data_IF_149478351372
#
_entry.id   IF_149478351372
#
_cell.length_a   1.000
_cell.length_b   1.000
_cell.length_c   1.000
_cell.angle_alpha   90.00
_cell.angle_beta   90.00
_cell.angle_gamma   90.00
#
_symmetry.space_group_name_H-M   'P 1'
#
loop_
_entity.id
_entity.type
_entity.pdbx_description
1 polymer ?
#
# COMPACT_ATOMS: atom_id res chain seq x y z
N UNK A 1 -2.96 7.84 -21.37
CA UNK A 1 -3.35 7.40 -20.12
C UNK A 1 -2.34 8.27 -19.33
N UNK A 2 -1.18 8.15 -19.37
CA UNK A 2 -0.31 8.38 -18.17
C UNK A 2 -0.03 10.10 -18.73
N UNK A 3 -0.26 10.59 -19.65
CA UNK A 3 -0.66 11.63 -20.01
C UNK A 3 -1.82 12.64 -19.50
N UNK A 4 -3.01 11.68 -19.29
CA UNK A 4 -4.39 12.09 -18.48
C UNK A 4 -4.10 12.22 -17.49
N UNK A 5 -3.20 11.40 -16.67
CA UNK A 5 -2.93 11.74 -15.16
C UNK A 5 -1.79 12.73 -14.92
N UNK A 6 -1.24 13.40 -15.84
CA UNK A 6 -0.34 14.37 -15.77
C UNK A 6 -1.20 15.35 -15.94
N UNK A 7 -1.91 16.06 -16.78
CA UNK A 7 -2.86 16.89 -17.01
C UNK A 7 -4.26 17.04 -16.25
N UNK A 8 -4.51 16.03 -15.44
CA UNK A 8 -5.28 16.28 -14.11
C UNK A 8 -4.52 16.72 -13.20
N UNK A 9 -3.57 16.65 -12.90
CA UNK A 9 -2.04 16.77 -11.79
C UNK A 9 -2.05 18.34 -12.29
N UNK A 10 -2.08 18.77 -13.72
CA UNK A 10 -1.33 20.08 -13.17
C UNK A 10 -2.94 20.76 -13.38
N UNK A 11 -4.07 20.41 -13.83
CA UNK A 11 -5.19 20.68 -13.65
C UNK A 11 -5.59 21.47 -12.28
N UNK A 12 -4.97 20.41 -11.12
CA UNK A 12 -5.03 20.70 -9.58
C UNK A 12 -4.29 21.74 -9.49
N UNK A 13 -2.61 21.77 -9.84
CA UNK A 13 -2.13 23.35 -9.79
C UNK A 13 -2.61 24.54 -10.74
N UNK A 14 -3.30 24.36 -11.64
CA UNK A 14 -3.37 25.38 -12.56
C UNK A 14 -4.36 26.05 -11.32
N UNK A 15 -5.65 25.42 -10.97
CA UNK A 15 -6.55 25.60 -10.33
C UNK A 15 -6.83 26.11 -9.28
N UNK A 16 -5.12 25.92 -8.59
CA UNK A 16 -4.72 26.31 -7.13
C UNK A 16 -5.67 25.52 -6.06
N UNK A 17 -6.10 24.19 -6.26
CA UNK A 17 -6.52 23.21 -5.36
C UNK A 17 -5.59 22.98 -4.13
N UNK A 18 -4.69 22.90 -4.05
CA UNK A 18 -4.01 22.94 -2.94
C UNK A 18 -3.50 23.90 -1.93
N UNK A 19 -3.72 25.21 -3.03
CA UNK A 19 -3.43 26.25 -1.93
C UNK A 19 -4.55 26.97 -1.10
N UNK A 20 -6.06 26.42 -1.66
CA UNK A 20 -7.52 26.52 -1.18
C UNK A 20 -7.44 25.72 -0.28
N UNK A 21 -7.03 24.90 -0.11
CA UNK A 21 -7.14 23.63 0.65
C UNK A 21 -6.43 23.98 1.66
N UNK A 22 -4.95 24.51 2.03
CA UNK A 22 -4.20 24.74 2.78
C UNK A 22 -5.11 25.70 3.96
N UNK A 23 -5.74 26.93 2.86
CA UNK A 23 -6.32 28.07 3.55
C UNK A 23 -7.35 27.69 4.43
N UNK A 24 -7.96 26.69 3.73
CA UNK A 24 -9.26 25.99 4.42
C UNK A 24 -8.93 24.88 5.45
N UNK A 25 -8.09 24.17 5.91
CA UNK A 25 -7.37 23.55 6.34
C UNK A 25 -6.88 24.44 7.27
N UNK A 26 -6.29 25.34 7.41
CA UNK A 26 -5.96 26.48 8.63
C UNK A 26 -6.70 27.15 9.10
N UNK A 27 -8.15 27.24 8.59
CA UNK A 27 -9.17 28.38 9.43
C UNK A 27 -9.63 27.04 10.06
N UNK A 28 -10.30 25.43 9.28
CA UNK A 28 -10.81 25.04 10.32
C UNK A 28 -10.04 24.33 11.22
N UNK A 29 -8.92 24.71 10.95
CA UNK A 29 -7.73 24.27 12.72
C UNK A 29 -7.50 25.42 13.68
N UNK A 30 -8.57 26.27 13.22
CA UNK A 30 -8.63 27.77 13.70
C UNK A 30 -9.58 27.65 14.67
N UNK A 31 -10.58 27.21 14.07
CA UNK A 31 -11.74 27.10 14.67
C UNK A 31 -12.07 25.61 15.65
N UNK A 32 -11.15 24.82 15.14
CA UNK A 32 -11.06 24.24 16.36
C UNK A 32 -10.35 24.32 17.83
N UNK A 33 -9.45 24.88 17.35
CA UNK A 33 -8.71 25.66 18.67
C UNK A 33 -9.91 26.28 19.61
N UNK A 34 -10.68 26.99 18.46
CA UNK A 34 -11.45 28.11 19.34
C UNK A 34 -12.32 27.72 20.00
N UNK A 35 -12.81 26.05 19.59
CA UNK A 35 -13.74 25.32 20.40
C UNK A 35 -13.03 24.66 21.54
N UNK A 36 -11.70 24.37 21.67
CA UNK A 36 -11.53 23.71 22.52
C UNK A 36 -11.04 24.62 23.56
N UNK A 37 -10.43 26.04 23.38
CA UNK A 37 -10.71 26.57 24.49
C UNK A 37 -12.01 27.20 25.08
N UNK A 38 -13.42 27.18 24.23
CA UNK A 38 -14.59 27.33 24.25
C UNK A 38 -15.07 26.24 25.23
N UNK A 39 -14.72 25.15 24.93
CA UNK A 39 -15.54 24.33 25.66
C UNK A 39 -14.96 23.52 26.92
N UNK A 40 -13.27 23.45 27.18
CA UNK A 40 -12.67 23.15 28.60
C UNK A 40 -12.32 21.40 28.22
N UNK A 41 -13.03 21.03 27.03
CA UNK A 41 -13.00 19.29 26.85
C UNK A 41 -11.83 18.85 25.90
N UNK A 42 -10.94 18.89 25.87
CA UNK A 42 -9.68 18.13 25.48
C UNK A 42 -9.66 16.72 24.44
N UNK A 43 -10.70 15.92 25.18
CA UNK A 43 -11.57 15.13 24.20
C UNK A 43 -12.10 15.41 22.71
N UNK A 44 -13.15 16.01 22.68
CA UNK A 44 -13.65 16.58 21.46
C UNK A 44 -12.24 17.05 20.31
N UNK A 45 -11.08 17.67 20.93
CA UNK A 45 -10.04 17.82 20.23
C UNK A 45 -9.40 16.88 19.39
N UNK A 46 -9.03 15.73 20.40
CA UNK A 46 -8.48 14.73 19.59
C UNK A 46 -9.54 13.80 18.80
N UNK A 47 -11.18 13.59 18.95
CA UNK A 47 -11.78 13.17 18.12
C UNK A 47 -11.68 14.03 16.99
N UNK A 48 -11.84 15.54 16.84
CA UNK A 48 -12.08 16.24 15.71
C UNK A 48 -10.41 16.06 14.79
N UNK A 49 -9.42 16.09 15.19
CA UNK A 49 -8.42 16.10 14.47
C UNK A 49 -8.10 14.89 14.16
N UNK A 50 -8.60 13.60 14.35
CA UNK A 50 -8.53 12.72 13.36
C UNK A 50 -9.54 12.66 12.56
N UNK A 51 -10.90 13.01 12.54
CA UNK A 51 -11.79 13.11 11.75
C UNK A 51 -11.23 14.16 10.65
N UNK A 52 -10.88 15.15 11.61
CA UNK A 52 -10.44 16.43 10.52
C UNK A 52 -9.30 16.21 9.66
N UNK A 53 -8.02 15.91 9.75
CA UNK A 53 -7.03 15.03 9.06
C UNK A 53 -7.85 13.70 8.07
N UNK A 54 -8.43 13.19 8.15
CA UNK A 54 -9.02 12.68 6.71
C UNK A 54 -9.91 13.50 5.88
N UNK A 55 -10.43 14.40 6.44
CA UNK A 55 -11.16 15.20 5.32
C UNK A 55 -10.01 16.18 4.88
N UNK A 56 -8.90 16.58 5.35
CA UNK A 56 -7.79 17.54 5.10
C UNK A 56 -6.90 16.73 3.97
N UNK A 57 -7.14 15.39 3.89
CA UNK A 57 -6.51 14.34 2.99
C UNK A 57 -6.78 14.54 1.09
N UNK A 58 -8.60 14.43 1.48
CA UNK A 58 -9.17 14.61 -0.34
C UNK A 58 -9.37 15.76 -0.60
N UNK A 59 -9.07 16.06 -2.18
CA UNK A 59 -9.60 17.35 -2.70
C UNK A 59 -11.15 16.94 -2.89
N UNK A 60 -11.72 17.63 -2.51
CA UNK A 60 -12.84 18.07 -2.84
C UNK A 60 -13.69 17.63 -4.19
N UNK A 61 -15.16 17.21 -4.28
CA UNK A 61 -15.70 16.49 -5.64
C UNK A 61 -15.39 17.53 -7.01
N UNK A 62 -15.41 19.02 -6.19
CA UNK A 62 -15.97 19.71 -7.25
C UNK A 62 -14.25 20.51 -7.93
N UNK A 63 -13.45 20.06 -7.21
CA UNK A 63 -11.44 20.66 -7.47
C UNK A 63 -11.49 19.04 -8.36
N UNK A 64 -12.15 17.83 -8.05
CA UNK A 64 -11.45 16.71 -9.06
C UNK A 64 -12.50 16.87 -10.31
N UNK A 65 -13.26 17.44 -10.28
CA UNK A 65 -14.04 17.92 -11.76
C UNK A 65 -13.35 18.86 -12.49
N UNK A 66 -13.38 19.91 -11.34
CA UNK A 66 -12.54 20.83 -12.42
C UNK A 66 -11.09 20.43 -12.66
N UNK A 67 -10.37 20.04 -12.02
CA UNK A 67 -8.89 19.25 -12.37
C UNK A 67 -9.53 18.25 -13.49
N UNK A 68 -10.26 17.04 -13.62
CA UNK A 68 -10.85 16.46 -15.15
C UNK A 68 -10.99 17.32 -16.16
N UNK A 69 -11.73 18.30 -16.34
CA UNK A 69 -12.48 18.79 -17.57
C UNK A 69 -10.87 19.87 -17.62
N UNK A 70 -10.06 20.65 -16.74
CA UNK A 70 -8.67 20.92 -17.56
C UNK A 70 -8.01 20.30 -17.96
N UNK A 71 -7.61 19.00 -17.25
CA UNK A 71 -7.22 17.56 -17.79
C UNK A 71 -7.30 17.26 -19.49
N UNK A 72 -8.61 17.24 -19.43
CA UNK A 72 -9.31 16.84 -21.34
C UNK A 72 -9.01 18.14 -22.02
N UNK A 73 -8.71 19.40 -21.29
CA UNK A 73 -8.59 20.54 -22.14
C UNK A 73 -7.36 20.48 -22.48
N UNK A 74 -6.19 20.04 -21.48
CA UNK A 74 -5.08 20.20 -21.40
C UNK A 74 -4.19 19.28 -22.63
N UNK A 75 -4.82 17.57 -22.42
CA UNK A 75 -5.20 16.38 -23.42
C UNK A 75 -5.02 16.95 -24.70
N UNK A 76 -6.38 18.08 -25.02
CA UNK A 76 -6.34 17.83 -26.72
C UNK A 76 -5.95 19.06 -26.93
N UNK A 77 -5.20 20.10 -26.21
CA UNK A 77 -4.46 21.37 -26.45
C UNK A 77 -2.93 20.73 -26.62
N UNK A 78 -2.62 19.40 -26.23
CA UNK A 78 -1.10 18.70 -26.39
C UNK A 78 -1.13 18.01 -27.64
N UNK A 79 -2.10 17.70 -27.99
CA UNK A 79 -2.46 16.60 -29.28
C UNK A 79 -2.92 15.13 -29.01
N UNK A 80 -2.85 15.30 -27.55
CA UNK A 80 -3.19 13.53 -27.47
C UNK A 80 -4.97 13.08 -27.42
N UNK A 81 -4.84 12.27 -27.00
CA UNK A 81 -6.30 11.54 -26.96
C UNK A 81 -7.14 11.94 -25.71
N UNK A 82 -8.21 13.19 -25.88
CA UNK A 82 -8.74 13.38 -24.60
C UNK A 82 -10.01 12.27 -24.09
N UNK A 83 -9.63 11.11 -24.84
CA UNK A 83 -10.95 9.85 -23.74
C UNK A 83 -9.43 9.11 -22.87
N UNK A 84 -8.50 9.48 -23.25
CA UNK A 84 -7.22 8.74 -22.42
C UNK A 84 -7.38 8.81 -20.39
N UNK A 85 -7.88 10.42 -20.61
CA UNK A 85 -8.78 10.35 -19.03
C UNK A 85 -9.30 9.59 -18.23
N UNK A 86 -11.02 9.72 -18.98
CA UNK A 86 -11.90 8.54 -19.00
C UNK A 86 -11.46 7.17 -18.83
N UNK A 87 -10.55 6.23 -19.90
CA UNK A 87 -9.35 5.09 -19.51
C UNK A 87 -8.89 4.69 -18.55
N UNK A 88 -7.99 6.13 -17.99
CA UNK A 88 -7.63 5.96 -17.28
C UNK A 88 -8.14 5.91 -15.53
N UNK A 89 -9.18 6.75 -16.31
CA UNK A 89 -10.41 6.37 -14.64
C UNK A 89 -10.91 5.23 -14.21
N UNK A 90 -11.14 4.59 -15.29
CA UNK A 90 -11.78 3.20 -15.55
C UNK A 90 -10.77 2.01 -15.19
N UNK A 91 -9.61 2.34 -15.24
CA UNK A 91 -8.14 1.36 -14.90
C UNK A 91 -8.23 1.10 -13.51
N UNK A 92 -8.18 2.66 -13.18
CA UNK A 92 -8.26 3.03 -11.62
C UNK A 92 -9.22 2.29 -11.13
N UNK A 93 -10.48 1.91 -11.43
CA UNK A 93 -11.48 1.64 -10.35
C UNK A 93 -11.21 0.58 -10.63
N UNK A 94 -11.10 -0.33 -11.59
CA UNK A 94 -10.54 -1.63 -12.06
C UNK A 94 -9.80 -2.26 -10.95
N UNK A 95 -8.67 -1.64 -10.59
CA UNK A 95 -7.55 -1.98 -9.72
C UNK A 95 -7.91 -1.83 -8.29
N UNK A 96 -8.76 -0.77 -7.99
CA UNK A 96 -9.25 -0.62 -6.69
C UNK A 96 -10.18 -1.61 -6.02
N UNK A 97 -10.79 -1.81 -7.37
CA UNK A 97 -11.96 -2.71 -7.14
C UNK A 97 -11.43 -4.33 -6.85
N UNK A 98 -10.47 -4.61 -7.72
CA UNK A 98 -9.55 -5.91 -7.64
C UNK A 98 -9.22 -6.00 -5.92
N UNK A 99 -7.77 -5.02 -5.80
CA UNK A 99 -7.09 -4.86 -4.32
C UNK A 99 -7.97 -4.95 -3.17
N UNK A 100 -9.64 -4.61 -3.16
CA UNK A 100 -10.81 -3.88 -2.32
C UNK A 100 -10.82 -5.86 -1.75
N UNK A 101 -11.51 -6.46 -3.14
CA UNK A 101 -11.61 -7.97 -2.90
C UNK A 101 -10.53 -9.10 -2.85
N UNK A 102 -9.78 -8.45 -2.88
CA UNK A 102 -7.69 -9.16 -2.77
C UNK A 102 -7.80 -9.42 -1.21
N UNK A 103 -8.40 -8.07 -0.50
CA UNK A 103 -8.01 -7.58 0.62
C UNK A 103 -9.22 -8.37 1.77
N UNK A 104 -10.40 -8.46 1.35
CA UNK A 104 -11.38 -8.46 1.93
C UNK A 104 -11.70 -7.60 2.54
N UNK A 105 -11.59 -6.58 2.19
CA UNK A 105 -12.32 -5.14 3.06
C UNK A 105 -13.61 -4.79 1.65
N UNK A 106 -14.56 -4.32 2.75
CA UNK A 106 -15.74 -3.64 1.71
C UNK A 106 -14.68 -2.40 1.04
N UNK A 107 -15.78 -2.34 0.15
CA UNK A 107 -15.10 -1.36 -1.27
C UNK A 107 -15.17 -0.05 -0.72
N UNK A 108 -16.42 0.47 0.41
CA UNK A 108 -16.02 1.59 0.80
C UNK A 108 -14.32 1.83 2.25
N UNK A 109 -14.04 0.62 2.55
CA UNK A 109 -12.98 0.81 3.56
C UNK A 109 -11.60 0.26 3.30
N UNK A 110 -11.28 -0.04 1.72
CA UNK A 110 -10.18 -0.90 0.73
C UNK A 110 -8.82 0.44 1.26
N UNK A 111 -7.67 0.15 1.30
CA UNK A 111 -6.55 1.32 1.71
C UNK A 111 -6.75 2.05 0.15
N UNK A 112 -7.59 3.07 -0.32
CA UNK A 112 -7.49 3.71 -1.27
C UNK A 112 -6.20 4.23 -1.66
N UNK A 113 -5.59 3.35 -3.00
CA UNK A 113 -4.29 4.10 -3.11
C UNK A 113 -4.36 5.90 -3.84
N UNK A 114 -5.80 5.89 -4.24
CA UNK A 114 -5.44 7.34 -4.70
C UNK A 114 -7.39 7.87 -3.43
N UNK A 115 -6.68 7.65 -2.39
CA UNK A 115 -7.58 8.35 -1.13
C UNK A 115 -7.62 9.76 -1.47
N UNK A 116 -6.44 10.42 -2.06
CA UNK A 116 -6.56 11.81 -2.16
C UNK A 116 -7.43 12.25 -3.13
N UNK A 117 -7.56 11.50 -4.69
CA UNK A 117 -8.36 12.00 -5.72
C UNK A 117 -9.71 10.64 -5.82
N UNK A 118 -10.74 10.64 -5.02
CA UNK A 118 -11.60 9.71 -5.26
C UNK A 118 -12.38 9.49 -6.76
N UNK A 119 -12.26 8.21 -6.70
CA UNK A 119 -13.41 7.49 -8.36
C UNK A 119 -14.50 7.99 -7.98
N UNK A 120 -15.36 8.54 -8.75
CA UNK A 120 -16.96 8.02 -9.28
C UNK A 120 -17.07 7.98 -10.44
N UNK A 121 -18.12 6.87 -10.57
CA UNK A 121 -18.56 6.97 -11.84
C UNK A 121 -19.18 7.90 -12.58
N UNK A 122 -19.70 9.12 -11.72
CA UNK A 122 -19.98 10.01 -12.11
C UNK A 122 -18.67 11.53 -13.01
N UNK A 123 -17.49 11.07 -12.41
CA UNK A 123 -16.47 11.29 -12.97
C UNK A 123 -16.12 10.97 -14.28
N UNK A 124 -15.90 9.30 -14.32
CA UNK A 124 -15.83 8.68 -15.56
C UNK A 124 -17.13 9.28 -16.79
N UNK A 125 -18.08 9.31 -16.31
CA UNK A 125 -19.13 10.12 -17.10
C UNK A 125 -18.99 11.30 -17.61
N UNK A 126 -18.80 12.23 -16.63
CA UNK A 126 -18.11 13.59 -17.16
C UNK A 126 -17.11 13.66 -18.02
N UNK A 127 -15.98 12.97 -17.95
CA UNK A 127 -14.52 12.81 -18.52
C UNK A 127 -14.66 12.47 -20.14
N UNK A 128 -15.64 11.51 -20.32
CA UNK A 128 -16.48 10.76 -21.09
C UNK A 128 -16.92 12.48 -22.46
N UNK A 129 -18.03 12.62 -21.68
CA UNK A 129 -18.89 14.28 -22.53
C UNK A 129 -17.75 14.62 -22.97
N UNK A 130 -16.94 15.12 -21.98
CA UNK A 130 -15.87 16.27 -22.59
C UNK A 130 -14.74 16.17 -23.56
N UNK A 131 -14.82 14.33 -23.23
CA UNK A 131 -14.25 14.25 -24.48
C UNK A 131 -14.35 14.38 -25.61
N UNK A 132 -15.53 13.89 -25.67
CA UNK A 132 -16.77 14.06 -27.02
C UNK A 132 -17.13 15.12 -27.23
N UNK A 133 -16.53 16.31 -27.19
CA UNK A 133 -16.29 17.63 -27.66
C UNK A 133 -15.14 18.05 -28.02
N UNK A 134 -13.87 16.87 -27.43
CA UNK A 134 -12.82 17.99 -28.20
C UNK A 134 -12.22 16.93 -29.49
N UNK A 135 -12.27 17.19 -30.00
CA UNK A 135 -11.78 16.33 -31.49
C UNK A 135 -10.19 16.92 -31.54
N UNK A 136 -9.51 15.58 -31.28
CA UNK A 136 -8.36 15.38 -31.66
C UNK A 136 -7.49 14.81 -33.41
N UNK A 137 -7.51 15.77 -34.13
CA UNK A 137 -7.11 14.70 -35.28
C UNK A 137 -5.85 14.13 -35.73
N UNK A 138 -5.77 12.97 -35.66
CA UNK A 138 -4.74 12.36 -35.44
C UNK A 138 -3.67 11.98 -34.24
N UNK A 139 -4.88 11.96 -33.05
CA UNK A 139 -4.56 11.83 -31.28
C UNK A 139 -2.84 11.21 -31.58
N UNK A 140 -1.81 11.93 -30.32
CA UNK A 140 -0.97 11.12 -30.13
C UNK A 140 -1.05 9.53 -29.11
N UNK A 141 -0.76 8.42 -29.45
CA UNK A 141 -0.81 7.16 -28.93
C UNK A 141 0.36 6.31 -28.49
N UNK A 142 1.40 7.08 -28.05
CA UNK A 142 2.86 6.27 -27.66
C UNK A 142 2.78 5.13 -26.88
N UNK A 143 2.07 4.21 -27.08
CA UNK A 143 1.90 3.45 -26.52
C UNK A 143 3.36 2.27 -26.55
N UNK A 144 3.82 1.77 -27.49
CA UNK A 144 5.01 1.25 -27.50
C UNK A 144 6.34 1.75 -26.96
N UNK A 145 6.29 3.18 -26.98
CA UNK A 145 7.24 3.66 -26.88
C UNK A 145 7.45 3.90 -25.05
N UNK A 146 6.39 4.17 -24.67
CA UNK A 146 5.45 4.27 -23.22
C UNK A 146 6.18 2.79 -22.48
N UNK A 147 5.52 1.75 -23.22
CA UNK A 147 5.63 0.41 -22.94
C UNK A 147 7.34 0.02 -22.54
N UNK A 148 8.66 0.75 -23.46
CA UNK A 148 9.39 0.59 -23.82
C UNK A 148 10.16 1.13 -22.83
N UNK A 149 9.45 2.16 -22.06
CA UNK A 149 10.28 2.87 -21.46
C UNK A 149 9.50 2.39 -19.47
N UNK A 150 9.42 1.71 -19.71
CA UNK A 150 8.73 1.08 -18.39
C UNK A 150 9.29 -0.19 -18.00
N UNK A 151 9.46 -1.21 -19.03
CA UNK A 151 10.03 -2.44 -19.34
C UNK A 151 11.00 -2.38 -18.32
N UNK A 152 11.46 -3.52 -17.00
CA UNK A 152 12.54 -3.32 -16.53
C UNK A 152 11.71 -2.57 -15.26
N UNK A 153 10.85 -1.81 -14.81
CA UNK A 153 10.30 -0.92 -14.11
C UNK A 153 10.61 -2.20 -13.10
N UNK A 154 10.30 -2.11 -11.75
CA UNK A 154 10.14 -2.60 -10.45
C UNK A 154 8.03 -2.61 -9.88
N UNK A 155 8.13 -3.95 -9.90
CA UNK A 155 6.28 -4.33 -9.64
C UNK A 155 6.58 -4.91 -8.43
N UNK A 156 5.85 -4.16 -7.55
CA UNK A 156 6.11 -4.73 -6.15
C UNK A 156 6.85 -4.03 -5.31
N UNK A 157 7.26 -4.75 -4.12
CA UNK A 157 8.45 -4.77 -3.17
C UNK A 157 9.84 -4.64 -3.53
N UNK A 158 10.62 -3.58 -3.17
CA UNK A 158 11.73 -3.29 -3.27
C UNK A 158 13.13 -4.03 -2.78
N UNK A 159 14.06 -4.46 -3.15
CA UNK A 159 15.03 -4.78 -2.04
C UNK A 159 15.47 -4.20 -1.34
N UNK A 160 15.62 -3.03 -1.25
CA UNK A 160 16.04 -2.02 -0.61
C UNK A 160 14.91 -1.49 0.82
N UNK A 161 13.78 -1.94 0.46
CA UNK A 161 12.47 -1.88 1.28
C UNK A 161 12.20 -3.44 1.70
N UNK A 162 12.93 -4.54 1.84
CA UNK A 162 12.02 -5.68 2.14
C UNK A 162 10.84 -6.17 1.05
N UNK A 163 10.82 -7.29 0.98
CA UNK A 163 10.25 -8.17 0.16
C UNK A 163 9.16 -9.28 0.99
N UNK A 164 8.27 -9.48 0.22
CA UNK A 164 7.28 -10.69 0.77
C UNK A 164 7.25 -11.62 -0.40
N UNK A 165 7.47 -12.89 0.17
CA UNK A 165 7.51 -13.40 -0.99
C UNK A 165 7.29 -15.02 -0.64
N UNK A 166 6.54 -16.27 -1.03
CA UNK A 166 6.42 -17.57 -0.46
C UNK A 166 6.93 -18.18 0.99
N UNK A 167 6.12 -16.62 1.59
CA UNK A 167 5.91 -16.97 3.22
C UNK A 167 6.97 -16.62 3.91
N UNK A 168 7.11 -15.77 3.06
CA UNK A 168 8.41 -15.31 3.82
C UNK A 168 8.79 -13.35 4.08
N UNK A 169 9.16 -12.94 4.66
CA UNK A 169 9.84 -11.87 4.53
C UNK A 169 11.32 -11.70 4.64
N UNK A 170 12.26 -10.92 3.72
CA UNK A 170 13.45 -11.01 3.43
C UNK A 170 14.09 -9.39 3.25
N UNK A 171 14.37 -9.34 4.01
CA UNK A 171 15.08 -7.95 3.69
C UNK A 171 17.05 -7.44 3.23
N UNK A 172 17.18 -7.84 2.27
CA UNK A 172 18.41 -7.94 1.85
C UNK A 172 19.57 -7.38 2.06
N UNK A 173 19.32 -6.28 1.90
CA UNK A 173 19.91 -4.57 2.29
C UNK A 173 20.31 -4.93 4.18
N UNK A 174 19.41 -4.74 5.11
CA UNK A 174 19.33 -5.14 6.60
C UNK A 174 20.28 -6.34 6.63
N UNK A 175 19.71 -7.93 6.06
CA UNK A 175 20.33 -9.01 6.07
C UNK A 175 19.64 -9.16 7.48
N UNK A 176 18.52 -9.86 7.02
CA UNK A 176 17.54 -10.18 7.94
C UNK A 176 16.01 -10.94 7.06
N UNK A 177 15.47 -12.05 7.79
CA UNK A 177 14.41 -12.67 7.42
C UNK A 177 13.34 -13.12 8.29
N UNK A 178 11.80 -13.23 8.15
CA UNK A 178 11.34 -13.73 9.41
C UNK A 178 10.12 -14.52 8.65
N UNK A 179 9.15 -15.36 8.76
CA UNK A 179 8.39 -15.89 7.98
C UNK A 179 6.81 -15.32 8.68
N UNK A 180 6.51 -15.23 7.03
CA UNK A 180 4.99 -14.77 7.49
C UNK A 180 3.56 -15.42 6.42
N UNK A 181 3.20 -16.28 7.35
CA UNK A 181 2.46 -17.31 6.45
C UNK A 181 1.42 -16.53 5.41
N UNK A 182 1.19 -17.13 4.22
CA UNK A 182 0.33 -17.19 3.09
C UNK A 182 -1.08 -16.34 3.46
N UNK A 183 -2.28 -16.67 4.92
CA UNK A 183 -2.93 -16.61 5.37
C UNK A 183 -2.75 -14.58 6.09
N UNK A 184 -1.69 -13.71 5.56
CA UNK A 184 -1.75 -12.91 6.00
C UNK A 184 -1.23 -11.78 4.85
N UNK A 185 -2.09 -10.95 4.23
CA UNK A 185 -2.02 -9.77 4.27
C UNK A 185 -0.86 -8.81 4.81
N UNK A 186 0.49 -8.59 3.68
CA UNK A 186 1.46 -7.29 4.11
C UNK A 186 1.15 -5.94 3.84
N UNK A 187 1.26 -5.04 4.58
CA UNK A 187 1.64 -3.87 3.91
C UNK A 187 2.99 -3.64 4.43
N UNK A 188 3.78 -3.42 3.31
CA UNK A 188 5.28 -3.14 3.59
C UNK A 188 5.55 -1.36 3.65
N UNK A 189 5.86 -0.86 4.30
CA UNK A 189 5.86 0.71 4.05
C UNK A 189 7.52 0.84 4.93
N UNK A 190 8.00 2.04 4.34
CA UNK A 190 9.34 1.94 4.32
C UNK A 190 10.16 2.52 5.91
N UNK A 191 8.95 2.40 7.22
CA UNK A 191 9.66 2.57 8.29
C UNK A 191 9.23 1.57 9.04
N UNK A 192 7.97 0.62 8.69
CA UNK A 192 7.64 -0.62 9.52
C UNK A 192 6.53 -1.42 8.25
N UNK A 193 6.65 -2.73 8.73
CA UNK A 193 5.53 -3.86 8.46
C UNK A 193 4.56 -4.06 8.98
N UNK A 194 3.38 -4.19 8.49
CA UNK A 194 2.05 -4.55 8.83
C UNK A 194 1.78 -5.30 8.16
N UNK A 195 0.94 -6.65 9.37
CA UNK A 195 0.30 -8.14 8.42
C UNK A 195 -0.19 -7.82 9.16
N UNK A 196 -1.77 -8.51 8.64
CA UNK A 196 -3.35 -8.37 8.64
C UNK A 196 -3.02 -9.83 8.74
N UNK A 197 -3.73 -10.81 9.65
CA UNK A 197 -4.30 -12.25 9.03
C UNK A 197 -5.98 -12.60 8.66
N UNK A 198 -6.04 -13.22 7.89
CA UNK A 198 -7.71 -13.60 7.35
C UNK A 198 -8.62 -13.87 8.23
N UNK A 199 -7.88 -14.01 9.63
CA UNK A 199 -8.79 -14.52 10.80
C UNK A 199 -8.70 -13.28 11.47
N UNK A 200 -7.95 -12.50 11.49
CA UNK A 200 -8.41 -10.88 11.98
C UNK A 200 -7.39 -10.71 13.29
N UNK A 201 -5.88 -11.51 13.15
CA UNK A 201 -4.80 -10.83 14.03
C UNK A 201 -4.24 -10.47 13.06
N UNK A 202 -2.90 -9.41 14.04
CA UNK A 202 -2.31 -8.15 13.31
C UNK A 202 -0.88 -8.41 14.16
N UNK A 203 -0.36 -8.30 13.14
CA UNK A 203 1.51 -7.87 13.63
C UNK A 203 1.84 -6.35 13.29
N UNK A 204 2.60 -5.78 13.66
CA UNK A 204 3.68 -4.65 13.25
C UNK A 204 5.01 -5.05 13.64
N UNK A 205 5.94 -4.76 12.82
CA UNK A 205 7.36 -4.85 12.54
C UNK A 205 8.38 -4.00 11.76
N UNK A 206 8.97 -3.44 13.41
CA UNK A 206 9.78 -2.11 13.51
C UNK A 206 11.20 -1.81 13.97
N UNK A 207 11.96 -1.05 13.83
CA UNK A 207 12.92 -0.82 14.10
C UNK A 207 13.31 0.45 15.36
N UNK A 208 14.09 0.26 16.00
CA UNK A 208 14.02 1.47 17.37
C UNK A 208 15.85 1.13 17.81
N UNK A 209 16.44 2.58 17.77
CA UNK A 209 17.77 2.42 18.01
C UNK A 209 18.57 1.51 19.74
N UNK A 210 19.40 0.75 19.54
CA UNK A 210 19.26 0.35 20.58
C UNK A 210 20.79 1.28 21.15
N UNK A 211 19.85 1.56 22.73
CA UNK A 211 20.83 2.54 23.72
C UNK A 211 21.52 1.89 24.80
N UNK A 212 21.76 0.69 24.44
CA UNK A 212 22.21 -0.12 25.63
C UNK A 212 21.54 -1.18 26.77
N UNK A 213 20.59 -0.49 26.58
CA UNK A 213 19.78 -1.07 27.85
C UNK A 213 19.37 -2.72 27.24
N UNK A 214 19.35 -3.04 28.63
CA UNK A 214 18.59 -4.22 29.20
C UNK A 214 17.67 -4.57 28.33
N UNK A 215 17.20 -5.82 27.34
CA UNK A 215 15.74 -6.05 26.39
C UNK A 215 14.60 -5.74 27.71
N UNK A 216 14.57 -6.32 29.06
CA UNK A 216 14.01 -6.55 29.52
C UNK A 216 13.40 -4.97 30.11
N UNK A 217 14.31 -4.22 30.48
CA UNK A 217 14.16 -2.95 30.83
C UNK A 217 14.01 -1.48 29.90
N UNK A 218 14.25 -2.34 28.65
CA UNK A 218 13.38 -1.41 27.27
C UNK A 218 12.27 -1.86 26.96
N UNK A 219 11.76 -3.13 26.75
CA UNK A 219 10.25 -3.35 27.39
C UNK A 219 9.36 -2.80 28.05
N UNK A 220 9.65 -2.74 28.88
CA UNK A 220 8.90 -2.34 30.88
C UNK A 220 9.01 -0.58 30.19
N UNK A 221 10.07 -0.24 30.60
CA UNK A 221 10.33 0.99 30.87
C UNK A 221 9.99 2.39 29.41
N UNK A 222 10.81 1.52 28.64
CA UNK A 222 10.87 2.46 27.26
C UNK A 222 9.71 2.47 26.52
N UNK A 223 9.59 0.89 25.79
CA UNK A 223 8.84 0.79 24.80
C UNK A 223 7.50 0.37 25.25
N UNK A 224 7.06 0.22 25.88
CA UNK A 224 5.41 0.02 26.59
C UNK A 224 5.39 1.04 27.42
N UNK A 225 5.89 2.35 27.39
CA UNK A 225 5.66 3.65 27.84
C UNK A 225 4.99 3.69 29.43
N UNK A 226 5.07 2.86 30.68
CA UNK A 226 4.42 2.91 31.35
C UNK A 226 3.17 1.62 31.53
N UNK A 227 2.99 1.09 30.80
CA UNK A 227 2.04 0.07 30.66
C UNK A 227 2.13 -1.01 31.28
N UNK A 228 1.37 -1.64 32.14
CA UNK A 228 1.42 -3.16 32.82
C UNK A 228 1.73 -4.62 31.88
N UNK A 229 3.19 -5.07 32.28
CA UNK A 229 3.20 -5.76 31.68
C UNK A 229 2.76 -7.35 32.49
N UNK A 230 2.25 -8.47 32.37
CA UNK A 230 2.69 -9.39 32.41
C UNK A 230 3.63 -10.59 31.66
N UNK A 231 4.34 -11.51 32.52
CA UNK A 231 4.41 -13.14 31.16
C UNK A 231 6.21 -12.15 30.40
N UNK A 232 6.65 -10.64 31.13
CA UNK A 232 8.10 -10.66 30.61
C UNK A 232 9.18 -12.06 30.87
N UNK A 233 9.68 -12.33 29.45
CA UNK A 233 10.58 -13.66 29.59
C UNK A 233 11.92 -13.02 28.82
N UNK A 234 12.86 -13.32 28.96
CA UNK A 234 14.04 -13.05 28.06
C UNK A 234 14.41 -14.14 27.22
N UNK A 235 15.64 -14.46 26.20
CA UNK A 235 15.94 -15.74 25.87
C UNK A 235 16.24 -15.41 24.70
N UNK A 236 16.59 -16.30 23.40
CA UNK A 236 17.25 -15.93 22.14
C UNK A 236 16.14 -16.51 20.88
N UNK A 237 16.20 -15.36 20.20
CA UNK A 237 15.52 -15.34 18.75
C UNK A 237 16.74 -15.86 17.63
N UNK A 238 16.48 -16.94 16.80
CA UNK A 238 17.59 -16.77 15.79
C UNK A 238 18.88 -16.56 16.27
N UNK A 239 19.54 -17.31 17.55
CA UNK A 239 20.65 -16.82 18.11
C UNK A 239 20.93 -15.28 18.24
N UNK A 240 19.62 -14.91 18.21
CA UNK A 240 19.90 -13.22 18.93
C UNK A 240 19.42 -13.19 20.17
N UNK A 241 19.83 -12.53 21.24
CA UNK A 241 19.31 -12.04 22.39
C UNK A 241 18.12 -10.84 22.25
N UNK A 242 17.15 -11.77 22.60
CA UNK A 242 15.56 -11.13 22.87
C UNK A 242 14.61 -11.48 24.04
N UNK A 243 13.83 -10.48 23.80
CA UNK A 243 13.23 -10.25 24.96
C UNK A 243 11.17 -10.01 24.53
N UNK A 244 10.47 -11.04 25.48
CA UNK A 244 8.85 -10.46 25.28
C UNK A 244 8.72 -10.27 25.98
N UNK A 245 7.01 -9.69 25.96
CA UNK A 245 6.04 -9.84 27.21
C UNK A 245 4.54 -9.53 26.24
N UNK A 246 3.78 -9.49 27.41
CA UNK A 246 2.48 -9.51 27.14
C UNK A 246 1.87 -7.97 28.23
N UNK A 247 0.78 -7.45 27.26
CA UNK A 247 0.31 -6.44 28.13
C UNK A 247 -1.14 -7.05 28.66
N UNK A 248 -0.34 -6.34 30.19
CA UNK A 248 -1.48 -6.41 31.42
C UNK A 248 -2.90 -6.81 31.04
N UNK A 249 -3.53 -5.92 30.21
CA UNK A 249 -4.66 -5.23 29.90
C UNK A 249 -5.22 -5.77 28.39
N UNK A 250 -6.01 -5.72 28.05
CA UNK A 250 -6.41 -6.41 26.66
C UNK A 250 -6.69 -4.57 25.58
N UNK A 251 -6.42 -4.26 24.40
CA UNK A 251 -6.92 -3.66 23.50
C UNK A 251 -8.30 -3.41 23.58
N UNK A 252 -8.73 -2.25 22.59
CA UNK A 252 -10.35 -1.94 22.67
C UNK A 252 -10.87 -2.72 21.94
N UNK A 253 -10.17 -3.48 20.79
CA UNK A 253 -10.93 -4.45 20.30
C UNK A 253 -11.17 -6.21 21.19
N UNK A 254 -10.58 -6.24 22.23
CA UNK A 254 -10.40 -7.38 23.08
C UNK A 254 -9.33 -8.19 22.76
N UNK A 255 -8.41 -7.80 22.16
CA UNK A 255 -6.78 -8.47 21.60
C UNK A 255 -6.09 -8.16 22.72
N UNK A 256 -5.18 -9.92 23.00
CA UNK A 256 -3.73 -9.80 23.83
C UNK A 256 -2.96 -8.73 23.26
N UNK A 257 -1.83 -7.76 23.59
CA UNK A 257 -1.04 -7.43 22.94
C UNK A 257 -0.04 -8.20 23.21
N UNK A 258 0.96 -8.82 22.06
CA UNK A 258 2.58 -9.02 22.67
C UNK A 258 3.44 -8.11 21.95
N UNK A 259 4.66 -7.89 22.61
CA UNK A 259 5.49 -7.02 22.65
C UNK A 259 6.97 -7.89 22.24
N UNK A 260 7.46 -8.00 21.19
CA UNK A 260 9.04 -8.67 21.00
C UNK A 260 10.28 -7.98 20.93
N UNK A 261 11.42 -7.95 21.34
CA UNK A 261 12.15 -7.02 20.89
C UNK A 261 13.75 -7.77 20.92
N UNK A 262 14.23 -7.66 19.99
CA UNK A 262 15.17 -8.74 19.41
C UNK A 262 16.41 -7.51 19.35
N UNK A 263 17.31 -7.89 19.59
CA UNK A 263 18.90 -7.22 20.01
C UNK A 263 19.38 -7.55 18.10
N UNK A 264 19.37 -6.78 17.30
CA UNK A 264 20.15 -7.57 15.77
C UNK A 264 20.92 -6.80 16.43
N UNK A 265 21.99 -5.90 16.61
CA UNK A 265 23.03 -5.65 16.64
C UNK A 265 23.16 -4.31 18.15
N UNK A 266 24.38 -3.87 18.36
CA UNK A 266 24.75 -2.77 18.92
C UNK A 266 24.05 -1.54 18.43
N UNK A 267 23.59 -1.65 17.62
CA UNK A 267 22.66 -0.55 16.89
C UNK A 267 21.30 -0.35 16.95
N UNK A 268 20.94 -1.50 16.41
CA UNK A 268 19.23 -1.93 16.22
C UNK A 268 19.07 -3.23 16.77
N UNK A 269 17.32 -2.44 17.50
CA UNK A 269 16.53 -3.25 18.13
C UNK A 269 15.18 -3.60 17.17
N UNK A 270 14.74 -4.84 16.72
CA UNK A 270 13.43 -5.17 16.06
C UNK A 270 12.72 -5.04 17.04
N UNK A 271 11.64 -4.96 16.36
CA UNK A 271 10.13 -5.17 17.37
C UNK A 271 8.95 -6.01 16.40
N UNK A 272 8.48 -6.52 17.04
CA UNK A 272 6.75 -7.01 16.74
C UNK A 272 6.07 -6.69 17.81
N UNK A 273 5.27 -5.89 17.75
CA UNK A 273 3.73 -5.95 18.19
C UNK A 273 2.51 -6.34 17.91
N UNK A 274 2.00 -7.82 18.22
CA UNK A 274 1.04 -8.95 17.87
C UNK A 274 -0.31 -8.38 19.01
N UNK A 275 -1.51 -7.75 17.80
CA UNK A 275 -2.23 -8.10 18.49
C UNK A 275 -3.12 -9.34 18.10
N UNK A 276 -3.37 -10.34 19.54
CA UNK A 276 -3.98 -11.17 18.86
C UNK A 276 -5.62 -11.47 19.95
N UNK A 277 -6.40 -11.65 18.56
CA UNK A 277 -7.96 -11.67 19.34
C UNK A 277 -7.72 -12.75 20.27
N UNK A 278 -8.65 -12.66 21.41
CA UNK A 278 -9.11 -13.89 21.77
C UNK A 278 -9.78 -14.44 21.41
N UNK A 279 -10.60 -14.56 20.08
CA UNK A 279 -11.75 -15.48 19.72
C UNK A 279 -11.01 -16.31 18.97
N UNK A 280 -9.67 -16.16 18.53
CA UNK A 280 -8.68 -17.48 17.41
C UNK A 280 -8.53 -18.43 18.59
N UNK A 281 -8.80 -19.38 17.36
CA UNK A 281 -8.65 -21.19 18.19
C UNK A 281 -6.88 -20.71 18.53
N UNK A 282 -6.48 -22.17 19.08
CA UNK A 282 -5.32 -22.22 19.80
C UNK A 282 -3.96 -22.00 18.49
N UNK A 283 -4.16 -22.95 17.50
CA UNK A 283 -3.17 -23.43 16.27
C UNK A 283 -3.43 -21.75 15.79
N UNK A 284 -4.55 -20.99 15.63
CA UNK A 284 -4.42 -19.47 14.88
C UNK A 284 -3.32 -18.57 15.78
N UNK A 285 -3.78 -18.83 17.23
CA UNK A 285 -2.33 -17.85 17.89
C UNK A 285 -1.50 -18.33 18.10
N UNK A 286 -0.76 -19.72 17.84
CA UNK A 286 0.34 -20.45 17.84
C UNK A 286 1.28 -19.40 16.78
N UNK A 287 0.30 -19.70 15.36
CA UNK A 287 0.97 -19.24 14.13
C UNK A 287 1.05 -17.55 14.34
N UNK A 288 0.14 -16.69 14.73
CA UNK A 288 0.74 -15.65 15.23
C UNK A 288 2.23 -14.82 15.96
N UNK A 289 2.02 -15.99 16.63
CA UNK A 289 3.30 -16.06 18.03
C UNK A 289 4.47 -16.61 17.15
N UNK A 290 4.26 -17.39 16.75
CA UNK A 290 5.75 -18.07 15.45
C UNK A 290 6.16 -17.13 14.62
N UNK A 291 5.65 -16.15 14.30
CA UNK A 291 6.09 -14.61 13.37
C UNK A 291 7.33 -14.49 14.19
N UNK A 292 7.21 -13.60 15.16
CA UNK A 292 9.07 -13.02 15.35
C UNK A 292 9.47 -13.77 15.99
N UNK A 293 9.31 -15.21 16.46
CA UNK A 293 10.44 -16.24 16.86
C UNK A 293 10.74 -17.10 15.91
N UNK A 294 10.33 -16.90 14.53
CA UNK A 294 11.21 -16.79 13.15
C UNK A 294 12.08 -16.00 12.79
N UNK A 295 12.15 -14.82 13.53
CA UNK A 295 13.24 -13.76 12.72
C UNK A 295 14.69 -14.00 13.04
N UNK A 296 15.57 -14.24 12.03
CA UNK A 296 16.56 -14.63 12.20
C UNK A 296 18.01 -13.69 11.00
N UNK A 297 19.16 -13.65 10.90
CA UNK A 297 19.86 -12.87 9.64
C UNK A 297 19.91 -13.94 8.51
N UNK A 298 19.75 -13.22 7.64
CA UNK A 298 19.57 -13.45 6.15
C UNK A 298 21.34 -14.30 6.13
N UNK A 299 21.05 -15.56 5.25
CA UNK A 299 22.61 -15.44 5.14
C UNK A 299 23.11 -14.98 3.81
N UNK A 300 24.18 -14.98 3.61
CA UNK A 300 24.65 -13.80 2.30
C UNK A 300 24.59 -14.48 1.17
N UNK A 301 24.51 -16.08 0.86
CA UNK A 301 23.96 -16.60 -0.36
C UNK A 301 22.25 -16.75 -0.42
N UNK A 302 21.89 -16.83 0.38
CA UNK A 302 20.40 -16.40 0.08
C UNK A 302 20.10 -14.57 -0.59
N UNK A 303 20.35 -13.93 0.00
CA UNK A 303 20.90 -12.46 -0.15
C UNK A 303 20.97 -12.49 -1.68
N UNK A 304 22.10 -12.85 -2.63
CA UNK A 304 22.28 -12.77 -3.47
C UNK A 304 20.94 -13.70 -4.33
N UNK A 305 20.26 -14.32 -4.26
CA UNK A 305 19.38 -15.27 -4.92
C UNK A 305 18.18 -14.56 -5.10
N UNK A 306 17.49 -13.29 -4.47
CA UNK A 306 16.51 -12.38 -4.01
C UNK A 306 16.30 -11.58 -5.53
N UNK A 307 15.88 -11.71 -6.46
CA UNK A 307 15.41 -10.68 -7.53
C UNK A 307 13.92 -9.90 -7.42
N UNK A 308 13.83 -9.26 -7.28
CA UNK A 308 12.76 -8.50 -7.19
C UNK A 308 11.81 -8.63 -8.67
N UNK A 309 10.29 -9.08 -8.70
CA UNK A 309 9.95 -8.63 -9.78
C UNK A 309 9.71 -7.55 -10.58
N UNK A 310 9.48 -7.36 -11.32
CA UNK A 310 9.75 -6.76 -12.12
C UNK A 310 8.51 -6.39 -13.55
N UNK A 311 7.75 -5.03 -14.43
CA UNK A 311 7.19 -4.69 -15.15
C UNK A 311 7.92 -6.02 -16.57
N UNK A 312 7.61 -6.74 -17.53
CA UNK A 312 8.37 -7.01 -18.55
C UNK A 312 7.31 -6.79 -19.87
N UNK A 313 7.87 -6.29 -21.13
CA UNK A 313 6.86 -6.37 -22.17
C UNK A 313 7.23 -7.61 -22.83
N UNK A 314 5.88 -7.85 -23.25
CA UNK A 314 6.19 -9.35 -24.59
C UNK A 314 5.09 -8.82 -25.79
N UNK A 315 6.04 -9.04 -27.05
CA UNK A 315 4.77 -8.88 -28.09
C UNK A 315 4.44 -9.93 -29.01
N UNK A 316 3.11 -9.96 -28.44
CA UNK A 316 2.37 -10.93 -29.20
C UNK A 316 2.50 -11.07 -30.37
N UNK A 317 2.84 -13.10 -30.60
CA UNK A 317 3.27 -13.54 -31.73
C UNK A 317 1.71 -14.70 -32.02
N UNK A 318 1.52 -14.78 -33.45
CA UNK A 318 0.28 -15.62 -33.81
C UNK A 318 0.98 -17.19 -33.24
N UNK A 319 -0.48 -17.41 -32.22
CA UNK A 319 -0.53 -18.18 -31.80
C UNK A 319 0.06 -18.44 -29.98
N UNK A 320 -0.01 -17.36 -29.58
CA UNK A 320 0.16 -16.62 -27.99
C UNK A 320 -1.25 -16.89 -27.58
N UNK A 321 -1.92 -17.57 -26.85
CA UNK A 321 -3.14 -17.73 -26.27
C UNK A 321 -3.13 -16.85 -25.03
N UNK A 322 -3.92 -16.31 -24.21
CA UNK A 322 -4.11 -15.89 -22.92
C UNK A 322 -3.35 -16.92 -21.92
N UNK A 323 -3.67 -17.74 -21.72
CA UNK A 323 -3.08 -19.14 -20.30
C UNK A 323 -1.20 -18.70 -20.70
N UNK A 324 -0.76 -18.47 -22.04
CA UNK A 324 0.45 -18.79 -21.98
C UNK A 324 1.08 -17.53 -21.79
N UNK A 325 0.37 -16.48 -21.79
CA UNK A 325 0.14 -15.03 -21.50
C UNK A 325 0.38 -14.89 -19.96
N UNK A 326 -0.52 -15.04 -19.35
CA UNK A 326 -1.13 -15.33 -17.89
C UNK A 326 0.34 -16.41 -17.24
N UNK A 327 0.44 -17.08 -17.77
CA UNK A 327 1.70 -18.77 -17.33
C UNK A 327 3.05 -17.96 -17.37
N UNK A 328 3.16 -16.49 -18.07
CA UNK A 328 4.61 -15.91 -18.06
C UNK A 328 4.28 -14.86 -16.48
N UNK A 329 3.19 -14.56 -16.13
CA UNK A 329 3.10 -13.69 -14.68
C UNK A 329 3.71 -14.27 -13.50
N UNK A 330 4.47 -14.00 -13.17
CA UNK A 330 5.67 -14.28 -12.29
C UNK A 330 5.13 -13.74 -10.52
N UNK A 331 3.99 -13.57 -10.55
CA UNK A 331 3.23 -13.34 -9.63
C UNK A 331 2.79 -15.15 -9.07
N UNK A 332 2.49 -15.00 -7.50
CA UNK A 332 1.60 -15.59 -6.28
C UNK A 332 0.18 -15.70 -6.83
N UNK A 333 -0.25 -14.33 -6.66
CA UNK A 333 -1.82 -14.28 -6.43
C UNK A 333 -2.60 -13.90 -7.55
N UNK A 334 -3.68 -14.29 -8.10
CA UNK A 334 -4.37 -13.95 -9.35
C UNK A 334 -3.49 -13.61 -10.56
N UNK A 335 -3.06 -14.36 -11.41
CA UNK A 335 -2.27 -13.74 -12.57
C UNK A 335 -2.90 -13.34 -13.57
N UNK A 336 -4.01 -13.98 -13.63
CA UNK A 336 -4.94 -13.44 -14.79
C UNK A 336 -5.46 -12.11 -14.63
N UNK A 337 -6.68 -11.74 -13.68
CA UNK A 337 -6.96 -10.57 -13.01
C UNK A 337 -5.69 -9.36 -12.81
N UNK A 338 -4.51 -9.49 -12.49
CA UNK A 338 -3.52 -8.93 -12.65
C UNK A 338 -3.16 -8.39 -13.85
N UNK A 339 -3.00 -9.82 -15.13
CA UNK A 339 -2.76 -9.27 -16.85
C UNK A 339 -3.70 -8.56 -16.62
N UNK A 340 -4.94 -8.85 -16.89
CA UNK A 340 -5.51 -8.43 -17.66
C UNK A 340 -6.05 -6.75 -17.22
N UNK A 341 -6.17 -6.41 -15.69
CA UNK A 341 -6.25 -5.21 -15.42
C UNK A 341 -4.58 -4.31 -15.48
N UNK A 342 -3.91 -4.59 -15.46
CA UNK A 342 -2.59 -3.94 -16.00
C UNK A 342 -2.70 -3.86 -17.54
N UNK A 343 -3.03 -4.48 -18.39
CA UNK A 343 -2.93 -4.33 -19.71
C UNK A 343 -4.35 -3.86 -20.31
N UNK A 344 -5.50 -3.31 -19.37
CA UNK A 344 -6.67 -2.64 -19.83
C UNK A 344 -8.17 -3.81 -20.66
N UNK A 345 -7.78 -4.96 -20.21
CA UNK A 345 -8.18 -6.11 -21.31
C UNK A 345 -9.65 -6.68 -20.00
N UNK A 346 -10.72 -7.43 -21.07
CA UNK A 346 -11.64 -7.97 -20.35
C UNK A 346 -11.47 -9.32 -20.54
N UNK A 347 -12.15 -10.08 -19.62
CA UNK A 347 -11.62 -11.96 -19.75
C UNK A 347 -12.82 -11.98 -21.32
N UNK A 348 -12.17 -12.65 -21.78
CA UNK A 348 -12.75 -13.22 -23.09
C UNK A 348 -12.48 -12.24 -24.52
N UNK A 349 -11.48 -10.81 -24.10
CA UNK A 349 -10.86 -9.70 -25.12
C UNK A 349 -10.13 -10.93 -25.82
N UNK A 350 -10.11 -11.02 -27.40
CA UNK A 350 -8.85 -11.52 -27.64
C UNK A 350 -7.90 -10.36 -28.40
N UNK A 351 -6.73 -10.57 -27.77
CA UNK A 351 -5.80 -9.54 -27.66
C UNK A 351 -5.02 -9.71 -29.80
N UNK A 352 -5.11 -8.89 -30.41
CA UNK A 352 -4.00 -8.70 -31.74
C UNK A 352 -2.72 -8.99 -31.86
N UNK A 353 -2.62 -9.78 -32.50
CA UNK A 353 -1.01 -10.56 -32.71
C UNK A 353 -0.06 -8.88 -33.32
N UNK A 354 0.74 -9.22 -32.65
CA UNK A 354 1.94 -7.41 -32.99
C UNK A 354 1.48 -6.53 -31.79
N UNK A 355 0.56 -6.83 -30.75
CA UNK A 355 0.48 -5.72 -30.13
C UNK A 355 1.40 -6.08 -28.77
N UNK A 356 2.18 -5.24 -27.93
CA UNK A 356 2.88 -4.97 -26.95
C UNK A 356 2.10 -5.13 -25.38
N UNK A 357 2.29 -6.31 -24.52
CA UNK A 357 1.49 -6.12 -23.44
C UNK A 357 3.03 -6.03 -21.97
N UNK A 358 1.64 -6.43 -21.24
CA UNK A 358 3.02 -6.10 -19.59
C UNK A 358 2.52 -7.67 -19.14
N UNK A 359 3.62 -8.26 -18.57
CA UNK A 359 3.97 -9.29 -18.03
C UNK A 359 4.69 -8.86 -16.81
N UNK A 360 4.62 -9.62 -16.04
CA UNK A 360 5.23 -9.68 -14.47
C UNK A 360 6.40 -10.68 -14.56
N UNK A 361 7.66 -10.59 -14.28
CA UNK A 361 8.81 -11.53 -14.53
C UNK A 361 10.09 -10.70 -13.38
N UNK A 362 10.96 -11.80 -13.52
CA UNK A 362 12.10 -11.13 -12.27
C UNK A 362 13.02 -10.23 -13.41
#
# INVERSE_FOLDING_TARGET
EVAGVLAHEIGHVTARHSASRATNTGLARLGLVILDVLSGNSMASQIGEVGALAVIQSYSRDDEFEADSLGVKYLSRAGFDPNAMSTFLEKLGAHSSFEAARLGVAREKGIDFFASHPRTPERVKRAIQLAGTRQVDKPIVAHDLYLSKIDGMLYGDAPDQGMHKDGLFIHPVLGFQFNVPESFLILNQSDMVIGRSSYGGTFQFDADQNQGHKLEQYIRYKWANGAALSEVSGGTVGGLRSSWGRLSSRSSDGSWVWLVAIEFDKRVIYRFVLAIPDRLSASEKSVMKSIPFSFRRLALDVASGVHPLRVRTHRITRGDGLDDLVAQMKVTDYPLERFLIMNGLNKGSGIPADTLVKVVGD
#
